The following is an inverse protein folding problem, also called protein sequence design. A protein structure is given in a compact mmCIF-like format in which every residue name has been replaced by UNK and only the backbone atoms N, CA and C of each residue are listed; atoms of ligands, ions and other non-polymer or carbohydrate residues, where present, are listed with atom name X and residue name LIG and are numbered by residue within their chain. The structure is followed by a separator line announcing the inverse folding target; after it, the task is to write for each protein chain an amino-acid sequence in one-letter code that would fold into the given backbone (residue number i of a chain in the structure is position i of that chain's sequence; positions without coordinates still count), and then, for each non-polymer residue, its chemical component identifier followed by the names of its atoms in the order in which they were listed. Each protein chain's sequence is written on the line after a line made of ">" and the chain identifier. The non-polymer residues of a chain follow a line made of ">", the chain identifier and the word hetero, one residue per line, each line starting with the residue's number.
data_IF_905163642144
#
_entry.id   IF_905163642144
#
_cell.length_a   1.000
_cell.length_b   1.000
_cell.length_c   1.000
_cell.angle_alpha   90.00
_cell.angle_beta   90.00
_cell.angle_gamma   90.00
#
_symmetry.space_group_name_H-M   'P 1'
#
loop_
_entity.id
_entity.type
_entity.pdbx_description
1 polymer ?
#
# COMPACT_ATOMS: atom_id res chain seq x y z
N UNK A 1 -11.70 -50.42 10.59
CA UNK A 1 -10.07 -50.32 10.41
C UNK A 1 -10.23 -49.53 8.91
N UNK A 2 -10.19 -47.91 8.74
CA UNK A 2 -10.16 -47.28 8.94
C UNK A 2 -8.96 -47.03 8.06
N UNK A 3 -9.24 -45.98 7.06
CA UNK A 3 -8.44 -44.47 7.47
C UNK A 3 -9.19 -43.51 6.35
N UNK A 4 -9.48 -42.53 7.43
CA UNK A 4 -10.38 -41.30 6.99
C UNK A 4 -8.89 -40.87 5.90
N UNK A 5 -8.68 -40.14 4.53
CA UNK A 5 -8.06 -39.12 4.10
C UNK A 5 -8.65 -38.29 4.50
N UNK A 6 -8.06 -37.82 5.45
CA UNK A 6 -8.24 -35.73 6.25
C UNK A 6 -7.30 -35.62 5.70
N UNK A 7 -7.58 -34.83 4.08
CA UNK A 7 -6.71 -33.66 3.93
C UNK A 7 -7.18 -31.78 4.25
N UNK A 8 -6.68 -32.02 5.81
CA UNK A 8 -6.49 -30.89 6.12
C UNK A 8 -5.51 -30.11 5.65
N UNK A 9 -5.47 -29.44 4.30
CA UNK A 9 -4.89 -28.49 4.14
C UNK A 9 -5.49 -27.52 3.65
N UNK A 10 -5.32 -26.50 4.50
CA UNK A 10 -5.77 -24.97 4.27
C UNK A 10 -5.55 -24.45 2.76
N UNK A 11 -6.57 -24.28 1.80
CA UNK A 11 -6.27 -24.21 0.41
C UNK A 11 -6.36 -22.85 0.53
N UNK A 12 -5.81 -21.25 0.60
CA UNK A 12 -5.78 -20.21 0.22
C UNK A 12 -6.78 -20.65 -1.17
N UNK A 13 -7.87 -20.03 -0.84
CA UNK A 13 -8.84 -19.98 -1.92
C UNK A 13 -8.72 -18.48 -2.48
N UNK A 14 -8.07 -18.32 -3.59
CA UNK A 14 -7.46 -16.87 -4.09
C UNK A 14 -7.88 -17.37 -5.66
N UNK A 15 -8.24 -16.67 -6.30
CA UNK A 15 -8.76 -16.56 -7.54
C UNK A 15 -7.98 -15.10 -8.34
N UNK A 16 -7.10 -15.50 -9.19
CA UNK A 16 -6.66 -14.08 -10.24
C UNK A 16 -7.89 -14.27 -11.62
N UNK A 17 -8.59 -13.05 -11.61
CA UNK A 17 -9.76 -13.25 -12.75
C UNK A 17 -9.18 -12.65 -13.93
N UNK A 18 -8.30 -11.36 -13.33
CA UNK A 18 -7.71 -10.54 -14.36
C UNK A 18 -6.84 -11.06 -15.57
N UNK A 19 -6.81 -10.43 -16.58
CA UNK A 19 -5.58 -10.97 -17.28
C UNK A 19 -4.36 -11.07 -17.37
N UNK A 20 -4.10 -12.24 -17.89
CA UNK A 20 -2.42 -12.75 -17.71
C UNK A 20 -1.86 -11.70 -18.64
N UNK A 21 -0.72 -10.67 -17.52
CA UNK A 21 0.40 -9.81 -17.85
C UNK A 21 1.57 -10.58 -18.08
N UNK A 22 2.75 -10.06 -18.83
CA UNK A 22 4.33 -10.26 -18.70
C UNK A 22 4.48 -10.02 -17.23
N UNK A 23 4.11 -9.12 -16.46
CA UNK A 23 4.62 -9.08 -14.79
C UNK A 23 3.62 -9.75 -13.84
N UNK A 24 2.97 -10.49 -14.39
CA UNK A 24 2.04 -11.39 -13.40
C UNK A 24 2.81 -12.36 -12.81
N UNK A 25 3.94 -13.07 -13.44
CA UNK A 25 4.58 -14.22 -13.03
C UNK A 25 5.55 -13.17 -11.86
N UNK A 26 6.06 -12.63 -11.63
CA UNK A 26 6.92 -12.09 -11.02
C UNK A 26 5.87 -11.71 -9.56
N UNK A 27 4.95 -10.51 -9.71
CA UNK A 27 4.37 -9.85 -9.44
C UNK A 27 3.32 -10.42 -8.52
N UNK A 28 2.70 -11.48 -8.96
CA UNK A 28 1.79 -12.55 -8.26
C UNK A 28 1.80 -13.97 -8.10
N UNK A 29 3.23 -13.79 -7.55
CA UNK A 29 3.31 -15.46 -7.05
C UNK A 29 2.81 -15.94 -6.64
N UNK A 30 2.25 -17.40 -6.00
CA UNK A 30 1.31 -17.40 -5.00
C UNK A 30 1.41 -17.68 -3.59
N UNK A 31 2.70 -17.33 -3.00
CA UNK A 31 3.07 -16.45 -1.87
C UNK A 31 2.70 -14.91 -1.44
N UNK A 32 2.88 -14.45 -2.71
CA UNK A 32 2.13 -12.90 -2.70
C UNK A 32 0.76 -13.07 -2.40
N UNK A 33 0.55 -14.00 -3.30
CA UNK A 33 -0.99 -14.27 -3.20
C UNK A 33 -1.63 -14.60 -1.68
N UNK A 34 -1.14 -15.62 -1.38
CA UNK A 34 -1.61 -15.91 -0.02
C UNK A 34 -1.36 -14.93 0.93
N UNK A 35 -0.17 -14.09 1.31
CA UNK A 35 -0.37 -12.68 2.20
C UNK A 35 -1.18 -11.86 1.43
N UNK A 36 -1.62 -11.96 0.41
CA UNK A 36 -2.82 -10.54 -0.11
C UNK A 36 -3.84 -11.57 0.93
N UNK A 37 -4.16 -12.41 0.62
CA UNK A 37 -5.36 -13.19 1.58
C UNK A 37 -5.72 -13.20 2.88
N UNK A 38 -4.17 -13.49 3.43
CA UNK A 38 -3.91 -13.44 4.82
C UNK A 38 -4.31 -12.01 5.80
N UNK A 39 -3.90 -11.04 4.92
CA UNK A 39 -4.81 -9.22 5.08
C UNK A 39 -6.15 -9.59 4.98
N UNK A 40 -6.75 -9.67 3.74
CA UNK A 40 -7.97 -9.44 3.31
C UNK A 40 -8.60 -10.45 3.73
N UNK A 41 -8.44 -11.63 4.64
CA UNK A 41 -9.29 -12.29 6.03
C UNK A 41 -9.19 -11.68 6.81
N UNK A 42 -8.21 -11.44 7.29
CA UNK A 42 -8.13 -10.62 8.68
C UNK A 42 -8.32 -9.09 8.96
N UNK A 43 -8.42 -8.58 7.90
CA UNK A 43 -8.98 -7.07 7.33
C UNK A 43 -10.48 -6.54 7.06
N UNK A 44 -10.91 -7.33 6.46
CA UNK A 44 -11.44 -6.70 5.42
C UNK A 44 -12.95 -6.86 6.48
N UNK A 45 -12.90 -7.07 7.11
CA UNK A 45 -14.64 -7.01 8.20
C UNK A 45 -14.32 -5.64 8.66
N UNK A 46 -13.73 -5.34 9.11
CA UNK A 46 -13.21 -4.10 10.24
C UNK A 46 -13.33 -2.99 8.79
N UNK A 47 -12.97 -3.22 7.75
CA UNK A 47 -12.99 -1.89 6.80
C UNK A 47 -14.17 -1.43 6.51
N UNK A 48 -14.78 -3.17 6.32
CA UNK A 48 -16.70 -2.89 5.83
C UNK A 48 -17.14 -2.43 6.94
N UNK A 49 -17.13 -2.45 7.96
CA UNK A 49 -17.55 -2.05 9.64
C UNK A 49 -16.93 -0.15 9.33
N UNK A 50 -16.26 -0.04 9.24
CA UNK A 50 -15.37 1.27 8.90
C UNK A 50 -16.34 2.01 7.75
N UNK A 51 -16.56 1.49 6.58
CA UNK A 51 -17.12 2.09 5.84
C UNK A 51 -18.54 2.32 5.98
N UNK A 52 -19.45 1.41 6.33
CA UNK A 52 -20.35 2.00 7.10
C UNK A 52 -20.89 2.40 8.31
N UNK A 53 -19.67 2.87 9.11
CA UNK A 53 -19.64 4.11 10.17
C UNK A 53 -19.84 5.29 9.24
N UNK A 54 -18.80 4.99 8.32
CA UNK A 54 -18.57 6.81 7.48
C UNK A 54 -19.89 7.04 6.76
N UNK A 55 -21.36 5.99 6.56
CA UNK A 55 -22.07 6.40 5.91
C UNK A 55 -23.83 6.68 6.89
N UNK A 56 -23.28 6.17 8.16
CA UNK A 56 -24.14 6.61 9.64
C UNK A 56 -23.71 7.66 9.74
N UNK A 57 -22.22 8.36 9.98
CA UNK A 57 -21.60 9.37 10.20
C UNK A 57 -22.48 10.53 9.37
N UNK A 58 -22.15 10.17 7.90
CA UNK A 58 -22.94 10.93 7.14
C UNK A 58 -24.54 11.56 6.95
N UNK A 59 -25.23 10.66 7.34
CA UNK A 59 -26.73 10.61 7.48
C UNK A 59 -27.04 11.71 8.95
N UNK A 60 -26.05 11.59 10.03
CA UNK A 60 -26.51 12.18 11.00
C UNK A 60 -25.45 14.21 10.64
N UNK A 61 -24.96 14.12 9.93
CA UNK A 61 -24.46 15.59 9.51
C UNK A 61 -25.63 16.14 8.57
N UNK A 62 -25.89 14.84 7.66
CA UNK A 62 -26.99 15.41 6.74
C UNK A 62 -28.60 15.97 7.80
N UNK A 63 -28.36 15.43 8.84
CA UNK A 63 -29.87 15.60 9.44
C UNK A 63 -29.46 17.04 10.39
N UNK A 64 -28.48 17.68 10.13
CA UNK A 64 -27.87 18.54 11.10
C UNK A 64 -26.86 18.71 12.12
N UNK A 65 -26.06 17.71 12.41
CA UNK A 65 -24.82 17.48 13.06
C UNK A 65 -24.02 18.11 12.43
N UNK A 66 -23.23 19.20 12.98
CA UNK A 66 -22.14 19.77 13.02
C UNK A 66 -20.84 19.08 13.34
N UNK A 67 -19.45 18.64 12.68
CA UNK A 67 -18.50 18.02 13.11
C UNK A 67 -17.89 18.67 14.07
N UNK A 68 -17.30 18.36 15.31
CA UNK A 68 -16.62 18.60 16.21
C UNK A 68 -15.58 17.65 16.67
N UNK A 69 -14.61 18.28 17.83
CA UNK A 69 -13.91 17.15 18.27
C UNK A 69 -14.01 16.49 19.13
N UNK A 70 -13.61 15.38 19.24
CA UNK A 70 -15.12 14.37 19.99
C UNK A 70 -14.48 14.48 21.32
N UNK A 71 -15.21 14.15 22.52
CA UNK A 71 -15.16 14.55 24.01
C UNK A 71 -14.15 12.89 24.46
N UNK A 72 -14.53 11.79 23.92
CA UNK A 72 -14.00 10.85 24.42
C UNK A 72 -12.11 10.63 24.08
N UNK A 73 -11.65 11.75 22.92
CA UNK A 73 -10.52 11.73 23.27
C UNK A 73 -9.66 12.72 23.53
N UNK A 74 -10.48 13.62 24.35
CA UNK A 74 -9.84 14.96 24.95
C UNK A 74 -8.17 14.71 25.51
N UNK A 75 -8.27 13.40 26.13
CA UNK A 75 -7.14 13.02 26.68
C UNK A 75 -6.21 12.68 26.36
N UNK A 76 -6.27 12.53 24.76
CA UNK A 76 -5.26 12.30 23.48
C UNK A 76 -4.83 13.62 23.34
N UNK A 77 -5.99 14.24 22.88
CA UNK A 77 -5.17 16.03 22.46
C UNK A 77 -4.65 16.82 24.03
N UNK A 78 -4.53 16.44 24.39
CA UNK A 78 -4.43 17.11 25.77
C UNK A 78 -3.27 16.58 26.71
N UNK A 79 -2.74 14.95 26.13
CA UNK A 79 -1.53 14.62 26.61
C UNK A 79 -0.04 14.89 26.15
N UNK A 80 0.88 14.70 26.97
CA UNK A 80 2.47 14.81 26.36
C UNK A 80 2.94 13.31 26.05
N UNK A 81 2.75 12.86 24.58
CA UNK A 81 2.81 12.31 23.73
C UNK A 81 3.45 12.88 22.19
N UNK A 82 4.59 11.95 21.39
CA UNK A 82 4.87 12.90 20.49
C UNK A 82 4.88 11.10 19.53
N UNK A 83 5.19 11.22 18.10
CA UNK A 83 5.07 10.00 17.23
C UNK A 83 6.55 9.65 17.37
N UNK A 84 6.95 8.40 16.99
CA UNK A 84 8.47 7.35 17.04
C UNK A 84 9.04 8.72 16.02
N UNK A 85 10.41 8.32 16.45
CA UNK A 85 11.21 9.23 15.65
C UNK A 85 11.49 9.36 14.30
N UNK A 86 11.38 10.33 13.40
CA UNK A 86 11.15 10.11 11.64
C UNK A 86 12.68 9.24 11.53
N UNK A 87 12.91 7.99 10.32
CA UNK A 87 13.92 7.87 9.56
C UNK A 87 14.76 8.49 9.02
N UNK A 88 16.09 8.48 9.01
CA UNK A 88 17.16 9.43 8.63
C UNK A 88 17.22 9.58 7.27
N UNK A 89 16.15 9.02 6.39
CA UNK A 89 16.04 9.27 5.17
C UNK A 89 14.34 9.73 4.64
N UNK A 90 14.08 10.14 5.79
CA UNK A 90 12.88 10.72 5.78
C UNK A 90 12.81 12.30 6.66
N UNK A 91 13.73 12.60 6.95
CA UNK A 91 14.45 13.69 7.68
C UNK A 91 14.11 15.53 7.03
N UNK A 92 14.66 14.73 5.91
CA UNK A 92 14.69 15.78 4.92
C UNK A 92 13.37 15.74 4.12
N UNK A 93 12.84 16.50 3.85
CA UNK A 93 11.32 16.27 2.78
C UNK A 93 10.91 17.72 2.12
N UNK A 94 11.86 18.73 1.87
CA UNK A 94 11.35 19.98 1.42
C UNK A 94 10.65 20.12 0.40
N UNK A 95 10.87 19.23 -0.75
CA UNK A 95 10.32 18.96 -2.28
C UNK A 95 9.70 18.04 -1.81
N UNK A 96 8.46 17.48 -2.32
CA UNK A 96 7.82 16.02 -2.95
C UNK A 96 7.66 16.38 -4.35
N UNK A 97 7.67 15.19 -4.95
CA UNK A 97 7.18 14.86 -6.07
C UNK A 97 5.72 14.00 -5.87
N UNK A 98 5.35 13.98 -6.93
CA UNK A 98 3.85 13.39 -7.29
C UNK A 98 3.84 12.74 -8.42
N UNK A 99 3.63 11.35 -8.70
CA UNK A 99 3.18 10.87 -10.12
C UNK A 99 2.99 9.67 -10.13
N UNK A 100 2.36 8.91 -11.48
CA UNK A 100 1.89 7.47 -11.06
C UNK A 100 3.00 6.33 -11.52
N UNK A 101 2.34 5.63 -10.84
CA UNK A 101 2.95 4.18 -11.29
C UNK A 101 3.62 3.94 -12.79
N UNK A 102 3.50 4.68 -14.02
CA UNK A 102 4.03 4.15 -15.10
C UNK A 102 5.99 3.96 -14.68
N UNK A 103 6.68 3.49 -15.52
CA UNK A 103 7.89 2.92 -16.09
C UNK A 103 8.86 4.52 -16.07
N UNK A 104 8.11 4.73 -16.90
CA UNK A 104 8.82 6.56 -17.33
C UNK A 104 8.83 7.62 -16.18
N UNK A 105 7.70 7.89 -15.93
CA UNK A 105 7.37 8.42 -14.87
C UNK A 105 7.75 7.83 -13.61
N UNK A 106 8.46 7.23 -12.90
CA UNK A 106 8.68 6.57 -11.83
C UNK A 106 10.09 6.72 -12.26
N UNK A 107 11.06 6.72 -13.19
CA UNK A 107 12.46 6.61 -13.20
C UNK A 107 12.58 8.31 -13.34
N UNK A 108 12.28 9.28 -13.63
CA UNK A 108 11.75 10.24 -13.83
C UNK A 108 11.45 11.24 -12.50
N UNK A 109 10.66 10.77 -11.72
CA UNK A 109 10.16 11.19 -10.85
C UNK A 109 11.39 11.07 -9.45
N UNK A 110 12.12 9.74 -9.08
CA UNK A 110 12.74 9.78 -8.77
C UNK A 110 14.26 10.34 -8.93
N UNK A 111 14.56 10.83 -10.07
CA UNK A 111 15.47 11.24 -10.27
C UNK A 111 15.48 12.92 -10.45
N UNK A 112 14.10 13.35 -10.57
CA UNK A 112 13.80 14.75 -10.35
C UNK A 112 14.49 15.71 -9.57
N UNK A 113 15.46 15.18 -8.43
CA UNK A 113 16.00 16.04 -7.18
C UNK A 113 15.25 16.76 -6.07
N UNK A 114 13.69 16.04 -6.30
CA UNK A 114 12.60 16.21 -5.09
C UNK A 114 13.72 15.08 -3.74
N UNK A 115 13.18 15.55 -2.55
CA UNK A 115 13.58 14.68 -1.86
C UNK A 115 12.62 13.23 -1.72
N UNK A 116 11.57 13.54 -1.95
CA UNK A 116 10.83 12.40 -1.76
C UNK A 116 9.95 12.25 -3.05
N UNK A 117 9.78 11.00 -3.67
CA UNK A 117 8.71 10.81 -4.72
C UNK A 117 7.46 9.83 -4.03
N UNK A 118 6.44 10.61 -4.27
CA UNK A 118 5.39 9.47 -4.12
C UNK A 118 4.74 9.03 -5.29
N UNK A 119 4.84 7.56 -5.14
CA UNK A 119 4.44 7.00 -6.26
C UNK A 119 3.13 6.71 -5.75
N UNK A 120 2.28 6.78 -7.11
CA UNK A 120 0.83 6.62 -6.68
C UNK A 120 0.30 5.63 -7.32
N UNK A 121 -0.46 4.73 -6.47
CA UNK A 121 -2.03 4.11 -7.46
C UNK A 121 -3.24 4.53 -7.47
N UNK A 122 -3.52 5.78 -6.64
CA UNK A 122 -4.75 6.54 -6.37
C UNK A 122 -5.25 7.43 -7.47
N UNK A 123 -5.39 8.74 -7.22
CA UNK A 123 -5.92 9.37 -7.68
C UNK A 123 -5.03 10.05 -9.40
N UNK A 124 -4.07 9.68 -9.02
CA UNK A 124 -2.89 10.06 -10.53
C UNK A 124 -2.72 8.62 -11.50
N UNK A 125 -3.47 7.77 -10.78
CA UNK A 125 -3.43 6.52 -11.54
C UNK A 125 -5.03 5.85 -11.84
N UNK A 126 -5.28 5.95 -12.99
CA UNK A 126 -6.48 5.12 -13.29
C UNK A 126 -6.51 4.29 -12.83
N UNK A 127 -6.84 2.81 -12.25
CA UNK A 127 -6.53 1.85 -11.86
C UNK A 127 -7.13 0.24 -12.52
N UNK A 128 -6.51 0.58 -13.77
CA UNK A 128 -6.76 -0.38 -14.26
C UNK A 128 -6.12 -1.74 -13.89
N UNK A 129 -6.09 -3.03 -14.32
CA UNK A 129 -5.32 -3.77 -13.66
C UNK A 129 -3.96 -4.17 -14.59
N UNK A 130 -3.58 -3.32 -15.43
CA UNK A 130 -2.42 -3.71 -16.34
C UNK A 130 -1.57 -2.59 -15.38
N UNK A 131 -2.28 -1.21 -15.31
CA UNK A 131 -1.46 -0.24 -14.38
C UNK A 131 -1.11 -0.42 -12.93
N UNK A 132 -2.24 -1.49 -12.36
CA UNK A 132 -1.74 -1.56 -10.73
C UNK A 132 -0.76 -2.69 -10.71
N UNK A 133 -0.41 -4.07 -11.87
CA UNK A 133 0.17 -5.19 -11.74
C UNK A 133 1.91 -4.56 -12.02
N UNK A 134 1.87 -3.76 -13.26
CA UNK A 134 2.92 -3.68 -14.11
C UNK A 134 3.54 -2.06 -12.80
N UNK A 135 2.19 -1.41 -12.56
CA UNK A 135 3.10 -0.84 -11.01
C UNK A 135 3.97 -0.48 -10.13
N UNK A 136 3.33 -2.46 -9.29
CA UNK A 136 3.98 -3.05 -8.24
C UNK A 136 5.10 -3.57 -9.29
N UNK A 137 5.42 -3.90 -10.31
CA UNK A 137 6.57 -4.38 -10.91
C UNK A 137 7.78 -3.32 -11.08
N UNK A 138 7.08 -2.43 -12.00
CA UNK A 138 7.61 -0.95 -11.66
C UNK A 138 8.66 -0.44 -10.44
N UNK A 139 7.90 -0.60 -9.14
CA UNK A 139 7.97 -0.36 -7.99
C UNK A 139 9.18 -1.40 -7.57
N UNK A 140 9.39 -2.62 -7.62
CA UNK A 140 9.75 -3.68 -7.34
C UNK A 140 11.16 -3.63 -8.18
N UNK A 141 11.50 -2.82 -9.27
CA UNK A 141 12.70 -2.66 -10.27
C UNK A 141 13.14 -1.70 -9.63
N UNK A 142 12.69 -0.24 -9.61
CA UNK A 142 12.99 0.87 -8.90
C UNK A 142 13.82 0.44 -7.25
N UNK A 143 13.28 -0.38 -6.63
CA UNK A 143 13.88 -0.70 -5.04
C UNK A 143 15.32 -1.26 -5.19
N UNK A 144 15.01 -2.14 -6.12
CA UNK A 144 16.24 -2.89 -6.91
C UNK A 144 17.42 -2.02 -7.27
N UNK A 145 16.91 -1.05 -7.85
CA UNK A 145 17.94 -0.13 -8.99
C UNK A 145 18.13 -0.83 -10.26
N UNK A 146 17.00 -1.80 -10.81
CA UNK A 146 17.26 -2.60 -11.95
C UNK A 146 15.84 -1.62 -12.78
N UNK A 147 15.19 -1.05 -12.60
CA UNK A 147 14.08 -0.13 -13.49
C UNK A 147 15.17 0.28 -14.83
N UNK A 148 14.43 0.57 -15.89
CA UNK A 148 14.99 0.60 -16.64
C UNK A 148 13.76 0.59 -18.05
N UNK A 149 14.08 1.56 -19.01
CA UNK A 149 13.17 2.07 -20.10
C UNK A 149 13.64 2.21 -21.38
N UNK A 150 13.96 1.59 -22.23
CA UNK A 150 14.29 1.86 -23.71
C UNK A 150 13.20 2.35 -24.51
N UNK A 151 13.28 3.80 -25.02
CA UNK A 151 12.75 4.90 -25.98
C UNK A 151 13.04 4.64 -27.19
N UNK A 152 13.00 3.22 -27.92
CA UNK A 152 13.39 3.11 -29.70
C UNK A 152 12.92 4.65 -30.30
N UNK A 153 11.60 5.11 -30.23
CA UNK A 153 11.34 5.68 -31.19
C UNK A 153 12.07 6.95 -31.23
N UNK A 154 12.27 7.26 -29.69
CA UNK A 154 13.09 8.45 -29.14
C UNK A 154 14.57 8.18 -29.42
N UNK A 155 15.49 7.49 -29.14
CA UNK A 155 17.04 6.64 -29.11
C UNK A 155 17.09 6.68 -27.41
N UNK A 156 16.01 6.72 -26.91
CA UNK A 156 16.50 7.21 -25.58
C UNK A 156 16.45 6.20 -24.69
N UNK A 157 17.58 6.18 -23.58
CA UNK A 157 17.34 4.91 -22.70
C UNK A 157 17.52 6.06 -20.88
N UNK A 158 16.11 5.49 -20.27
CA UNK A 158 15.98 5.96 -18.92
C UNK A 158 16.37 5.06 -17.92
N UNK A 159 17.09 5.60 -17.06
CA UNK A 159 17.79 4.83 -15.79
C UNK A 159 17.48 5.28 -14.40
N UNK A 160 18.00 5.04 -13.70
CA UNK A 160 18.01 5.88 -12.44
C UNK A 160 19.51 6.36 -11.87
N UNK A 161 19.54 7.44 -11.42
CA UNK A 161 20.84 8.15 -11.32
C UNK A 161 21.35 7.30 -9.33
N UNK A 162 22.44 7.84 -9.31
CA UNK A 162 23.16 7.20 -8.07
C UNK A 162 22.66 7.68 -6.99
N UNK A 163 22.13 9.42 -7.30
CA UNK A 163 21.48 9.53 -6.03
C UNK A 163 19.91 10.16 -6.83
N UNK A 164 18.67 8.92 -5.79
CA UNK A 164 17.43 9.61 -6.13
C UNK A 164 16.47 10.00 -4.83
N UNK A 165 15.48 10.62 -4.97
CA UNK A 165 14.46 10.60 -4.24
C UNK A 165 13.81 9.52 -3.53
N UNK A 166 13.34 9.42 -2.48
CA UNK A 166 13.21 8.99 -1.00
C UNK A 166 11.62 8.18 -1.65
N UNK A 167 11.64 7.03 -1.93
CA UNK A 167 10.35 6.63 -2.41
C UNK A 167 9.00 6.40 -1.31
N UNK A 168 8.23 6.85 -1.58
CA UNK A 168 6.75 6.79 -0.64
C UNK A 168 6.03 6.14 -1.83
N UNK A 169 5.02 5.49 -0.88
CA UNK A 169 4.12 4.75 -1.70
C UNK A 169 2.23 5.32 -1.52
N UNK A 170 0.98 5.44 -2.19
CA UNK A 170 0.10 5.81 -1.91
C UNK A 170 -0.99 4.83 -2.60
N UNK A 171 -1.10 3.84 -1.64
CA UNK A 171 -2.19 2.65 -1.99
C UNK A 171 -3.95 3.39 -2.72
N UNK A 172 -4.50 2.94 -2.76
CA UNK A 172 -5.75 3.17 -2.94
C UNK A 172 -6.56 3.12 -1.65
N UNK A 173 -7.41 4.25 -1.55
CA UNK A 173 -7.99 3.90 -0.33
C UNK A 173 -9.24 3.03 -0.17
N UNK A 174 -9.75 3.14 1.04
CA UNK A 174 -10.61 2.19 1.39
C UNK A 174 -11.75 1.95 1.11
N UNK A 175 -12.14 2.97 0.15
CA UNK A 175 -13.49 2.54 -0.21
C UNK A 175 -13.82 1.99 -1.66
N UNK A 176 -12.09 2.03 -1.97
CA UNK A 176 -11.84 0.83 -3.43
C UNK A 176 -12.15 -0.82 -3.36
N UNK A 177 -12.02 -1.31 -4.49
CA UNK A 177 -12.15 -2.70 -4.38
C UNK A 177 -10.99 -3.23 -5.71
N UNK A 178 -10.34 -4.21 -5.55
CA UNK A 178 -9.37 -4.95 -6.44
C UNK A 178 -10.31 -6.34 -6.99
N UNK A 179 -11.15 -5.61 -7.98
CA UNK A 179 -12.18 -6.61 -8.98
C UNK A 179 -11.22 -7.71 -9.29
N UNK A 180 -10.49 -7.91 -9.99
CA UNK A 180 -9.64 -8.55 -10.57
C UNK A 180 -8.49 -9.88 -9.58
N UNK A 181 -9.00 -9.50 -8.41
CA UNK A 181 -8.38 -10.94 -6.99
C UNK A 181 -9.53 -11.17 -6.44
N UNK A 182 -10.27 -12.44 -6.45
CA UNK A 182 -10.92 -12.95 -5.23
C UNK A 182 -10.19 -13.71 -4.15
N UNK A 183 -10.87 -13.05 -2.63
CA UNK A 183 -10.23 -14.28 -1.57
C UNK A 183 -11.86 -14.71 -1.31
N UNK A 184 -11.93 -16.03 -1.38
CA UNK A 184 -12.94 -16.68 -1.02
C UNK A 184 -14.42 -16.08 -1.42
N UNK A 185 -14.06 -16.19 -3.47
CA UNK A 185 -15.14 -15.57 -3.82
C UNK A 185 -15.59 -13.72 -4.25
N UNK A 186 -14.87 -13.18 -2.96
CA UNK A 186 -14.99 -11.76 -2.77
C UNK A 186 -14.18 -11.08 -3.79
N UNK A 187 -13.61 -10.11 -4.21
CA UNK A 187 -13.29 -9.02 -4.40
C UNK A 187 -12.21 -8.40 -3.46
N UNK A 188 -11.36 -8.63 -3.26
CA UNK A 188 -9.94 -7.93 -2.12
C UNK A 188 -10.21 -6.63 -2.31
N UNK A 189 -9.71 -5.96 -0.93
CA UNK A 189 -9.58 -4.30 -1.05
C UNK A 189 -8.15 -3.92 -1.74
N UNK A 190 -8.96 -3.03 -2.56
CA UNK A 190 -7.45 -2.43 -3.36
C UNK A 190 -6.55 -2.03 -2.40
N UNK A 191 -6.99 -1.15 -0.86
CA UNK A 191 -5.86 -0.80 -0.12
C UNK A 191 -4.82 -1.51 0.39
N UNK A 192 -5.55 -3.27 0.73
CA UNK A 192 -4.52 -3.98 1.16
C UNK A 192 -4.08 -5.05 0.05
N UNK A 193 -4.77 -4.61 -1.36
CA UNK A 193 -3.74 -5.56 -2.46
C UNK A 193 -2.52 -4.63 -2.66
N UNK A 194 -2.33 -3.24 -3.31
CA UNK A 194 -1.31 -2.49 -3.12
C UNK A 194 -0.48 -2.63 -2.31
N UNK A 195 -0.69 -1.85 -0.86
CA UNK A 195 0.13 -2.16 0.49
C UNK A 195 1.12 -3.47 0.34
N UNK A 196 0.00 -4.57 0.11
CA UNK A 196 0.14 -6.09 0.70
C UNK A 196 1.44 -6.43 -0.11
N UNK A 197 0.98 -6.52 -1.68
CA UNK A 197 1.89 -6.31 -2.73
C UNK A 197 3.43 -5.89 -2.58
N UNK A 198 2.98 -4.14 -2.56
CA UNK A 198 4.51 -4.02 -2.19
C UNK A 198 5.54 -4.35 -0.75
N UNK A 199 4.67 -4.47 0.70
CA UNK A 199 5.71 -4.84 1.44
C UNK A 199 5.97 -5.94 1.10
N UNK A 200 5.07 -6.86 0.34
CA UNK A 200 5.76 -8.53 0.17
C UNK A 200 6.84 -8.48 -0.30
N UNK A 201 7.11 -8.13 -1.63
CA UNK A 201 8.08 -7.69 -2.50
C UNK A 201 9.46 -6.89 -2.15
N UNK A 202 8.81 -5.41 -1.38
CA UNK A 202 9.88 -4.89 -1.21
C UNK A 202 10.68 -4.65 0.30
N UNK A 203 10.41 -5.00 1.32
CA UNK A 203 10.53 -4.67 2.56
C UNK A 203 11.50 -5.17 3.04
N UNK A 204 11.98 -6.48 2.53
CA UNK A 204 13.75 -7.06 2.79
C UNK A 204 14.75 -6.20 1.85
N UNK A 205 13.86 -5.70 0.82
CA UNK A 205 15.66 -5.35 -0.22
C UNK A 205 15.16 -3.69 0.49
N UNK A 206 14.68 -3.21 0.89
CA UNK A 206 14.50 -1.86 1.38
C UNK A 206 15.10 -1.62 2.38
N UNK A 207 15.14 -3.11 3.66
CA UNK A 207 16.03 -2.69 4.60
C UNK A 207 17.41 -3.24 4.44
N UNK A 208 17.96 -4.05 3.55
CA UNK A 208 19.06 -4.05 2.76
C UNK A 208 19.89 -2.67 2.31
N UNK A 209 19.22 -1.69 2.16
CA UNK A 209 19.28 -0.54 1.49
C UNK A 209 19.28 0.67 2.52
N UNK A 210 19.05 -0.05 4.00
CA UNK A 210 18.99 1.22 5.43
C UNK A 210 17.97 2.31 5.05
N UNK A 211 16.91 1.59 4.40
CA UNK A 211 15.79 1.97 4.23
C UNK A 211 14.41 1.12 4.63
N UNK A 212 12.77 1.47 4.64
CA UNK A 212 12.06 1.08 5.09
C UNK A 212 10.69 1.11 3.86
N UNK A 213 9.53 0.77 4.07
CA UNK A 213 8.38 0.50 3.05
C UNK A 213 7.97 1.85 3.68
N UNK A 214 7.38 2.76 3.06
CA UNK A 214 6.85 4.19 3.55
C UNK A 214 5.40 4.52 2.73
N UNK A 215 4.43 5.05 3.01
CA UNK A 215 3.65 5.18 3.01
C UNK A 215 2.82 6.99 2.80
N UNK A 216 1.92 6.98 1.37
CA UNK A 216 0.91 8.00 1.58
C UNK A 216 -0.43 7.08 1.78
N UNK A 217 -1.20 7.86 3.12
CA UNK A 217 -2.56 7.59 3.10
C UNK A 217 -3.72 8.19 2.91
N UNK A 218 -4.62 7.93 2.15
CA UNK A 218 -5.36 8.59 1.38
C UNK A 218 -7.05 8.82 2.07
N UNK A 219 -7.75 9.79 2.11
CA UNK A 219 -9.23 9.71 2.56
C UNK A 219 -9.50 9.20 3.67
N UNK A 220 -8.65 9.30 4.41
CA UNK A 220 -9.21 8.46 6.09
C UNK A 220 -10.24 9.77 6.69
N UNK A 221 -10.93 9.31 7.19
CA UNK A 221 -12.30 10.11 7.42
C UNK A 221 -12.36 9.99 9.11
N UNK A 222 -11.95 9.04 10.15
CA UNK A 222 -12.06 9.06 11.15
C UNK A 222 -10.58 8.27 11.69
N UNK A 223 -10.20 8.59 13.15
CA UNK A 223 -8.87 8.14 13.84
C UNK A 223 -9.21 6.50 13.58
N UNK A 224 -10.07 5.92 13.90
CA UNK A 224 -10.41 4.16 13.39
C UNK A 224 -9.70 3.70 12.79
N UNK A 225 -9.99 4.04 11.37
CA UNK A 225 -8.82 4.45 9.66
C UNK A 225 -7.74 4.22 9.92
N UNK A 226 -7.37 5.14 10.96
CA UNK A 226 -5.49 5.12 10.96
C UNK A 226 -5.58 3.65 11.36
N UNK A 227 -6.19 3.73 12.90
CA UNK A 227 -5.85 2.60 13.73
C UNK A 227 -5.68 1.14 13.23
N UNK A 228 -7.13 0.72 11.91
CA UNK A 228 -6.91 -0.20 11.07
C UNK A 228 -5.52 -0.59 10.45
N UNK A 229 -5.00 0.75 9.95
CA UNK A 229 -3.73 0.89 8.65
C UNK A 229 -2.63 0.74 9.81
N UNK A 230 -2.53 0.98 11.35
CA UNK A 230 -1.31 0.81 12.63
C UNK A 230 -1.14 -1.54 12.35
N UNK A 231 -2.77 -1.57 12.44
CA UNK A 231 -2.95 -3.21 12.57
C UNK A 231 -2.67 -3.87 11.41
N UNK A 232 -2.67 -3.25 10.03
CA UNK A 232 -2.21 -4.07 8.85
C UNK A 232 -0.94 -4.11 8.92
N UNK A 233 -0.30 -2.41 9.49
CA UNK A 233 1.37 -2.75 8.99
C UNK A 233 2.39 -3.51 10.17
N UNK A 234 1.14 -3.59 11.63
CA UNK A 234 1.80 -4.43 12.41
C UNK A 234 1.72 -6.25 11.90
N UNK A 235 0.89 -6.10 11.62
CA UNK A 235 0.35 -7.56 11.38
C UNK A 235 1.62 -7.91 10.10
N UNK A 236 1.68 -7.34 9.09
CA UNK A 236 2.41 -7.01 7.91
C UNK A 236 4.15 -7.19 8.01
N UNK A 237 4.60 -6.29 8.82
CA UNK A 237 5.65 -6.83 9.70
C UNK A 237 6.19 -7.86 10.61
N UNK A 238 5.28 -8.06 11.59
CA UNK A 238 5.01 -9.32 12.11
C UNK A 238 5.11 -10.68 10.95
N UNK A 239 4.49 -10.68 10.21
CA UNK A 239 4.70 -11.96 9.15
C UNK A 239 5.98 -11.68 8.44
N UNK A 240 5.85 -10.73 8.06
CA UNK A 240 7.14 -10.28 6.92
C UNK A 240 8.14 -10.74 7.73
N UNK A 241 8.74 -10.96 8.86
CA UNK A 241 10.14 -10.83 9.99
C UNK A 241 10.74 -9.14 10.02
N UNK A 242 9.91 -8.08 9.84
CA UNK A 242 10.21 -6.79 10.09
C UNK A 242 9.90 -6.33 11.32
N UNK A 243 11.15 -5.69 11.54
CA UNK A 243 10.71 -4.84 13.15
C UNK A 243 9.95 -4.23 13.67
N UNK A 244 9.02 -3.94 14.38
CA UNK A 244 8.22 -3.04 14.86
C UNK A 244 8.03 -1.65 14.38
N UNK A 245 6.97 -1.16 13.85
CA UNK A 245 7.68 0.27 13.48
C UNK A 245 8.40 0.43 12.64
N UNK A 246 8.67 -0.67 11.57
CA UNK A 246 9.63 -0.12 10.45
C UNK A 246 8.88 0.65 9.41
N UNK A 247 8.11 0.44 9.16
CA UNK A 247 6.60 0.88 8.27
C UNK A 247 5.90 2.27 8.45
N UNK A 248 5.95 3.59 7.71
CA UNK A 248 6.02 4.86 8.28
C UNK A 248 4.78 5.21 7.26
N UNK A 249 3.96 6.03 7.75
CA UNK A 249 2.99 6.49 6.57
C UNK A 249 3.01 8.45 7.14
N UNK A 250 2.66 8.94 6.31
CA UNK A 250 2.41 10.17 6.15
C UNK A 250 0.94 10.73 5.81
N UNK A 251 -0.07 10.77 6.56
CA UNK A 251 -1.63 10.78 5.95
C UNK A 251 -2.04 12.50 5.77
N UNK A 252 -2.53 12.20 4.44
CA UNK A 252 -3.50 13.31 4.00
C UNK A 252 -4.83 13.24 4.97
N UNK A 253 -4.90 14.56 5.61
CA UNK A 253 -5.98 15.32 6.28
C UNK A 253 -6.29 15.95 5.69
#
# INVERSE_FOLDING_TARGET
>A
MSRENERVGDQVDVQVVGEALAASEEILTPEALAFVAGLHRKFDSSRRELLAVREARQARIDAGETPGFLDETEGVRNGDWQVASTPDDLQRRWAEITGPVDRKMVINALNSGADVFMADFEDANSPTWANCVEGQQNLYDAVRRTIRLEDEARGRVYELNDEIATLLVRPRGWHLLEKNVLVDGEPVSASLFDVGKYVFHNAAQRQRRDSSCYFYLPKLETHLEASLWADVFAHSEEVLGIPHGSFRATVLI
#
